data_IF_178524158727
#
_entry.id   IF_178524158727
#
_cell.length_a   1.000
_cell.length_b   1.000
_cell.length_c   1.000
_cell.angle_alpha   90.00
_cell.angle_beta   90.00
_cell.angle_gamma   90.00
#
_symmetry.space_group_name_H-M   'P 1'
#
loop_
_entity.id
_entity.type
_entity.pdbx_description
1 polymer ?
#
# COMPACT_ATOMS: atom_id res chain seq x y z
N UNK A 1 38.17 -88.36 -1.10
CA UNK A 1 36.74 -88.72 -0.27
C UNK A 1 36.59 -87.56 0.78
N UNK A 2 35.15 -86.39 -0.03
CA UNK A 2 34.99 -85.43 0.85
C UNK A 2 33.99 -84.63 -0.03
N UNK A 3 32.71 -84.97 -0.03
CA UNK A 3 31.19 -83.78 -0.48
C UNK A 3 30.92 -82.34 0.28
N UNK A 4 31.14 -81.60 -0.39
CA UNK A 4 31.05 -79.98 -0.04
C UNK A 4 29.25 -80.07 0.04
N UNK A 5 29.18 -79.93 1.38
CA UNK A 5 27.61 -79.47 1.13
C UNK A 5 26.89 -77.96 0.22
N UNK A 6 26.11 -78.36 -0.34
CA UNK A 6 25.48 -76.81 -0.44
C UNK A 6 24.75 -76.21 0.46
N UNK A 7 25.24 -74.63 0.54
CA UNK A 7 24.38 -74.40 1.54
C UNK A 7 23.46 -73.46 0.76
N UNK A 8 22.12 -73.48 0.91
CA UNK A 8 21.06 -73.00 0.32
C UNK A 8 21.02 -70.98 0.86
N UNK A 9 21.59 -70.15 0.14
CA UNK A 9 21.50 -68.23 0.49
C UNK A 9 19.89 -68.56 0.27
N UNK A 10 19.23 -67.97 1.33
CA UNK A 10 18.12 -67.29 1.08
C UNK A 10 18.34 -66.17 1.18
N UNK A 11 17.73 -65.63 -0.37
CA UNK A 11 17.39 -64.46 -0.61
C UNK A 11 16.39 -63.55 0.61
N UNK A 12 16.47 -62.56 1.30
CA UNK A 12 15.76 -61.79 1.95
C UNK A 12 15.69 -60.88 1.17
N UNK A 13 14.27 -60.61 0.16
CA UNK A 13 13.82 -59.74 -0.74
C UNK A 13 13.01 -58.52 0.92
N UNK A 14 14.34 -57.20 0.85
CA UNK A 14 13.71 -56.16 1.73
C UNK A 14 12.81 -55.11 0.94
N UNK A 15 11.21 -55.71 0.86
CA UNK A 15 10.94 -54.28 0.55
C UNK A 15 10.89 -52.81 1.70
N UNK A 16 11.61 -52.33 0.99
CA UNK A 16 11.58 -50.88 1.83
C UNK A 16 10.32 -50.24 0.96
N UNK A 17 9.13 -50.47 2.10
CA UNK A 17 8.09 -49.24 1.65
C UNK A 17 8.48 -48.00 1.77
N UNK A 18 8.89 -47.14 0.67
CA UNK A 18 9.44 -45.71 1.04
C UNK A 18 8.16 -45.13 1.22
N UNK A 19 7.59 -45.02 2.20
CA UNK A 19 6.44 -43.73 2.94
C UNK A 19 6.78 -42.77 2.40
N UNK A 20 6.48 -42.14 0.77
CA UNK A 20 6.14 -41.16 0.55
C UNK A 20 6.02 -39.89 1.33
N UNK A 21 6.42 -39.10 2.29
CA UNK A 21 5.85 -38.48 3.08
C UNK A 21 5.72 -36.98 2.07
N UNK A 22 4.82 -36.86 1.52
CA UNK A 22 4.16 -35.70 0.89
C UNK A 22 3.76 -34.69 1.86
N UNK A 23 4.46 -34.05 2.29
CA UNK A 23 4.13 -32.61 3.13
C UNK A 23 3.39 -31.85 2.42
N UNK A 24 1.98 -32.32 3.00
CA UNK A 24 0.86 -31.63 2.44
C UNK A 24 1.06 -30.26 3.16
N UNK A 25 2.03 -29.60 2.58
CA UNK A 25 2.22 -27.51 2.68
C UNK A 25 0.71 -27.29 2.19
N UNK A 26 -0.04 -27.16 4.05
CA UNK A 26 -1.63 -26.69 4.05
C UNK A 26 -1.01 -25.12 3.81
N UNK A 27 -1.33 -24.39 2.35
CA UNK A 27 -1.06 -23.01 2.43
C UNK A 27 -1.97 -22.38 3.42
N UNK A 28 -1.46 -22.08 4.32
CA UNK A 28 -2.19 -21.00 5.56
C UNK A 28 -3.26 -19.87 3.99
N UNK A 29 -4.60 -20.07 4.73
CA UNK A 29 -5.86 -19.28 3.82
C UNK A 29 -4.94 -17.37 4.47
N UNK A 30 -5.18 -17.10 4.01
CA UNK A 30 -4.86 -15.22 3.72
C UNK A 30 -5.81 -14.65 4.60
N UNK A 31 -5.38 -13.57 5.50
CA UNK A 31 -5.83 -12.95 6.07
C UNK A 31 -7.08 -12.63 5.49
N UNK A 32 -8.45 -12.54 5.94
CA UNK A 32 -9.70 -11.31 4.91
C UNK A 32 -9.12 -10.05 5.02
N UNK A 33 -9.51 -9.80 3.85
CA UNK A 33 -9.01 -8.67 3.15
C UNK A 33 -9.15 -7.16 4.40
N UNK A 34 -10.45 -7.04 4.92
CA UNK A 34 -10.77 -6.07 5.80
C UNK A 34 -10.15 -6.56 7.10
N UNK A 35 -9.22 -7.60 7.79
CA UNK A 35 -7.99 -7.34 8.41
C UNK A 35 -7.05 -7.02 8.29
N UNK A 36 -6.75 -6.87 6.75
CA UNK A 36 -5.46 -6.28 6.36
C UNK A 36 -5.51 -4.85 6.52
N UNK A 37 -6.74 -4.64 6.05
CA UNK A 37 -6.91 -3.32 5.96
C UNK A 37 -7.08 -2.48 7.36
N UNK A 38 -7.82 -3.36 7.93
CA UNK A 38 -7.76 -2.60 9.20
C UNK A 38 -5.95 -2.39 9.90
N UNK A 39 -5.58 -3.03 10.01
CA UNK A 39 -3.66 -3.07 10.17
C UNK A 39 -3.48 -2.19 9.76
N UNK A 40 -3.45 -2.02 8.45
CA UNK A 40 -2.61 -0.87 7.97
C UNK A 40 -3.45 0.72 8.42
N UNK A 41 -4.95 1.10 8.60
CA UNK A 41 -5.38 1.86 9.24
C UNK A 41 -5.27 2.13 10.99
N UNK A 42 -5.04 1.29 11.42
CA UNK A 42 -4.44 1.23 12.58
C UNK A 42 -3.16 1.47 13.18
N UNK A 43 -2.30 1.00 11.99
CA UNK A 43 -0.63 1.33 11.97
C UNK A 43 -0.16 3.24 11.70
N UNK A 44 -1.47 3.72 10.75
CA UNK A 44 -1.14 4.78 10.66
C UNK A 44 -1.70 5.68 11.58
N UNK A 45 -3.23 5.36 12.41
CA UNK A 45 -3.60 6.00 13.15
C UNK A 45 -3.12 6.00 14.72
N UNK A 46 -1.69 5.57 14.98
CA UNK A 46 -0.67 5.16 16.38
C UNK A 46 0.47 5.91 16.39
N UNK A 47 0.71 6.86 15.23
CA UNK A 47 1.90 7.50 15.04
C UNK A 47 1.48 8.60 15.76
N UNK A 48 2.66 9.44 15.96
CA UNK A 48 3.22 10.91 16.00
C UNK A 48 4.35 11.41 15.58
N UNK A 49 4.08 12.48 14.75
CA UNK A 49 5.24 12.78 13.57
C UNK A 49 5.37 14.07 13.22
N UNK A 50 6.26 14.72 13.54
CA UNK A 50 6.77 16.14 12.83
C UNK A 50 7.53 15.81 11.94
N UNK A 51 7.37 15.66 10.82
CA UNK A 51 8.25 15.67 9.32
C UNK A 51 8.07 17.04 8.59
N UNK A 52 8.96 17.57 7.68
CA UNK A 52 9.53 17.97 6.71
C UNK A 52 9.65 17.32 5.66
N UNK A 53 8.83 17.97 4.33
CA UNK A 53 8.52 17.27 3.03
C UNK A 53 8.52 17.69 1.88
N UNK A 54 8.80 17.22 0.88
CA UNK A 54 8.03 18.01 -0.25
C UNK A 54 8.08 17.24 -1.60
N UNK A 55 6.92 17.60 -2.57
CA UNK A 55 6.83 16.71 -3.52
C UNK A 55 7.42 17.48 -4.75
N UNK A 56 8.33 17.02 -5.07
CA UNK A 56 8.80 17.21 -6.62
C UNK A 56 8.35 17.13 -7.63
N UNK A 57 8.18 17.35 -8.86
CA UNK A 57 7.92 17.12 -10.26
C UNK A 57 8.84 17.91 -11.02
N UNK A 58 9.58 17.46 -11.99
CA UNK A 58 10.47 18.11 -13.09
C UNK A 58 11.24 19.40 -12.37
N UNK A 59 11.00 20.38 -12.11
CA UNK A 59 11.47 21.88 -11.72
C UNK A 59 10.92 21.82 -10.48
N UNK A 60 9.16 21.72 -10.51
CA UNK A 60 8.01 21.90 -9.39
C UNK A 60 8.67 21.72 -8.18
N UNK A 61 8.82 21.82 -7.35
CA UNK A 61 9.16 21.91 -5.87
C UNK A 61 8.02 22.41 -4.73
N UNK A 62 7.57 21.38 -4.09
CA UNK A 62 6.39 21.90 -3.27
C UNK A 62 6.69 21.87 -2.02
N UNK A 63 7.23 22.26 -1.21
CA UNK A 63 7.72 21.87 0.25
C UNK A 63 6.51 21.87 1.11
N UNK A 64 6.19 21.09 2.16
CA UNK A 64 5.08 20.89 3.16
C UNK A 64 5.65 20.15 4.48
N UNK A 65 4.85 20.64 5.61
CA UNK A 65 5.26 19.96 6.75
C UNK A 65 3.80 18.74 6.95
N UNK A 66 3.94 18.11 7.70
CA UNK A 66 3.41 16.35 8.00
C UNK A 66 3.76 16.38 9.35
N UNK A 67 1.86 16.59 9.77
CA UNK A 67 1.88 16.42 11.39
C UNK A 67 0.89 15.36 11.68
N UNK A 68 1.30 14.98 12.43
CA UNK A 68 0.49 13.64 13.06
C UNK A 68 0.03 13.49 14.49
N UNK A 69 -1.06 13.46 15.05
CA UNK A 69 -1.42 13.07 16.31
C UNK A 69 -2.23 11.68 16.46
N UNK A 70 -1.95 10.71 16.52
CA UNK A 70 -3.24 9.67 16.75
C UNK A 70 -3.78 9.61 15.15
N UNK A 71 -5.09 9.87 15.30
CA UNK A 71 -5.92 9.75 13.89
C UNK A 71 -6.15 11.10 12.77
N UNK A 72 -5.08 11.98 13.37
CA UNK A 72 -5.30 13.56 12.74
C UNK A 72 -3.63 13.67 11.86
N UNK A 73 -4.06 13.50 10.83
CA UNK A 73 -3.01 14.08 9.83
C UNK A 73 -2.76 15.48 9.45
N UNK A 74 -2.06 15.74 9.18
CA UNK A 74 -2.21 17.76 8.93
C UNK A 74 -0.67 17.45 7.90
N UNK A 75 -1.30 18.24 6.54
CA UNK A 75 -0.36 18.52 5.98
C UNK A 75 -0.81 20.09 5.87
N UNK A 76 0.68 20.89 5.65
CA UNK A 76 0.71 22.53 5.49
C UNK A 76 1.74 22.90 4.73
N UNK A 77 1.01 23.38 3.42
CA UNK A 77 1.29 24.22 2.62
C UNK A 77 2.03 25.63 2.80
N UNK A 78 2.84 25.93 2.48
CA UNK A 78 3.01 27.57 1.79
C UNK A 78 3.00 27.78 0.92
N UNK A 79 3.06 29.17 0.44
CA UNK A 79 2.27 30.22 -0.68
C UNK A 79 1.61 29.72 -1.86
N UNK A 80 0.39 29.45 -1.47
CA UNK A 80 -0.01 30.55 -0.65
C UNK A 80 -0.30 29.22 0.60
N UNK A 81 -0.84 29.61 1.67
CA UNK A 81 -1.30 29.18 2.86
C UNK A 81 -2.22 28.18 3.03
N UNK A 82 -1.84 27.29 2.84
CA UNK A 82 -3.15 26.14 3.11
C UNK A 82 -2.44 24.98 3.74
N UNK A 83 -3.88 24.68 4.79
CA UNK A 83 -3.99 23.31 5.52
C UNK A 83 -4.79 22.29 5.20
N UNK A 84 -4.23 21.30 5.22
CA UNK A 84 -5.34 19.92 5.22
C UNK A 84 -5.67 19.08 6.30
N UNK A 85 -6.43 18.83 6.99
CA UNK A 85 -6.04 17.88 7.80
C UNK A 85 -6.94 16.66 7.62
N UNK A 86 -6.31 15.43 7.40
CA UNK A 86 -6.54 14.12 7.17
C UNK A 86 -7.31 13.66 8.56
N UNK A 87 -8.77 13.06 8.82
CA UNK A 87 -8.83 12.25 9.69
C UNK A 87 -9.15 11.30 9.40
N UNK A 88 -8.57 10.13 10.09
CA UNK A 88 -8.97 8.45 10.01
C UNK A 88 -9.80 8.17 11.01
N UNK A 89 -11.19 7.91 10.55
CA UNK A 89 -12.03 7.54 11.23
C UNK A 89 -11.86 5.85 11.57
N UNK A 90 -12.92 5.32 12.13
CA UNK A 90 -13.40 3.64 12.30
C UNK A 90 -13.95 3.26 11.30
N UNK A 91 -15.09 3.94 10.53
CA UNK A 91 -15.78 3.66 9.07
C UNK A 91 -15.49 4.39 8.06
N UNK A 92 -14.49 5.38 7.97
CA UNK A 92 -14.25 6.19 6.88
C UNK A 92 -12.92 7.66 7.73
N UNK A 93 -12.48 8.00 6.24
CA UNK A 93 -11.71 9.00 6.61
C UNK A 93 -12.44 10.16 6.30
N UNK A 94 -11.98 11.66 6.26
CA UNK A 94 -12.50 12.79 5.98
C UNK A 94 -10.88 13.92 5.95
N UNK A 95 -10.86 14.26 4.39
CA UNK A 95 -10.22 15.60 4.55
C UNK A 95 -11.02 16.80 4.74
N UNK A 96 -10.30 17.45 5.37
CA UNK A 96 -10.65 18.88 5.69
C UNK A 96 -9.60 19.98 5.31
N UNK A 97 -10.39 20.88 5.29
CA UNK A 97 -9.46 22.15 5.04
C UNK A 97 -9.81 23.02 6.75
N UNK A 98 -8.74 23.53 6.82
CA UNK A 98 -8.25 24.28 8.17
C UNK A 98 -7.90 25.76 7.50
N UNK A 99 -9.43 26.42 8.31
CA UNK A 99 -9.02 28.23 8.58
C UNK A 99 -8.72 28.96 9.56
N UNK A 100 -9.10 30.04 9.78
CA UNK A 100 -8.93 31.02 10.68
C UNK A 100 -10.31 30.18 11.13
N UNK A 101 -11.51 30.07 10.87
CA UNK A 101 -12.70 29.65 11.72
C UNK A 101 -12.50 28.40 12.24
N UNK A 102 -11.49 27.76 11.54
CA UNK A 102 -12.17 26.05 11.87
C UNK A 102 -11.69 25.26 11.20
N UNK A 103 -11.99 23.90 11.13
CA UNK A 103 -11.78 22.96 10.03
C UNK A 103 -12.99 22.41 9.60
N UNK A 104 -13.35 22.84 8.12
CA UNK A 104 -14.20 22.21 7.31
C UNK A 104 -14.25 21.68 6.36
N UNK A 105 -15.31 20.98 5.74
CA UNK A 105 -15.11 19.47 4.98
C UNK A 105 -14.65 20.18 3.95
N UNK A 106 -13.50 19.41 3.36
CA UNK A 106 -12.84 19.61 2.09
C UNK A 106 -13.97 19.57 0.95
N UNK A 107 -13.99 20.48 -0.12
CA UNK A 107 -15.11 20.52 -1.39
C UNK A 107 -15.12 19.56 -1.91
N UNK A 108 -16.25 18.83 -2.36
CA UNK A 108 -16.00 17.17 -2.89
C UNK A 108 -16.17 17.16 -4.41
N UNK A 109 -16.24 18.36 -4.93
CA UNK A 109 -15.76 19.34 -6.39
C UNK A 109 -13.90 18.88 -6.93
N UNK A 110 -13.21 19.09 -5.72
CA UNK A 110 -11.94 19.64 -5.82
C UNK A 110 -10.95 18.87 -5.70
N UNK A 111 -11.70 17.40 -4.80
CA UNK A 111 -11.37 16.49 -4.58
C UNK A 111 -10.17 15.83 -5.77
N UNK A 112 -10.17 15.83 -6.99
CA UNK A 112 -10.14 15.07 -8.31
C UNK A 112 -8.96 16.33 -8.89
N UNK A 113 -8.59 17.84 -8.10
CA UNK A 113 -7.84 19.07 -8.29
C UNK A 113 -6.13 18.07 -8.08
N UNK A 114 -5.59 18.72 -8.93
CA UNK A 114 -4.35 18.24 -8.26
C UNK A 114 -3.58 19.32 -7.46
N UNK A 115 -2.69 18.48 -5.81
CA UNK A 115 -2.25 19.68 -4.95
C UNK A 115 -1.00 20.19 -5.84
N UNK A 116 -1.16 21.90 -5.79
CA UNK A 116 0.09 22.37 -6.10
C UNK A 116 0.70 21.99 -6.92
N UNK A 117 -0.35 21.22 -8.47
CA UNK A 117 -0.03 21.37 -9.83
C UNK A 117 1.35 19.57 -10.21
N UNK A 118 1.05 19.53 -8.85
CA UNK A 118 1.79 18.20 -8.94
C UNK A 118 0.92 16.44 -9.21
N UNK A 119 1.32 16.07 -9.53
CA UNK A 119 0.75 14.37 -10.02
C UNK A 119 -0.17 13.59 -8.47
N UNK A 120 -0.20 14.22 -7.67
CA UNK A 120 -1.03 13.85 -6.30
C UNK A 120 -2.25 15.19 -6.38
N UNK A 121 -3.29 14.32 -6.44
CA UNK A 121 -5.03 14.80 -6.16
C UNK A 121 -5.41 14.36 -4.50
N UNK A 122 -5.99 15.68 -4.08
CA UNK A 122 -6.61 15.75 -2.88
C UNK A 122 -7.56 14.60 -2.46
N UNK A 123 -7.91 13.73 -3.60
CA UNK A 123 -8.63 12.36 -3.37
C UNK A 123 -7.43 11.57 -2.71
N UNK A 124 -6.32 11.49 -3.44
CA UNK A 124 -5.24 10.86 -3.28
C UNK A 124 -4.84 11.04 -1.60
N UNK A 125 -4.54 11.93 -1.06
CA UNK A 125 -4.28 12.21 -0.01
C UNK A 125 -5.37 11.94 1.27
N UNK A 126 -6.69 11.79 0.64
CA UNK A 126 -8.10 11.88 1.34
C UNK A 126 -8.08 10.09 1.85
N UNK A 127 -7.25 9.54 1.64
CA UNK A 127 -7.38 7.77 1.44
C UNK A 127 -8.57 7.29 1.77
N UNK A 128 -9.73 7.12 1.24
CA UNK A 128 -11.14 6.86 1.58
C UNK A 128 -10.89 5.37 0.59
N UNK A 129 -9.72 5.21 -0.79
CA UNK A 129 -9.96 3.96 -0.45
C UNK A 129 -9.47 2.72 0.58
N UNK A 130 -8.94 3.14 1.33
CA UNK A 130 -8.77 2.43 2.58
C UNK A 130 -10.07 1.64 3.65
N UNK A 131 -11.45 2.15 2.89
CA UNK A 131 -12.11 2.06 4.05
C UNK A 131 -13.27 1.55 2.78
N UNK A 132 -13.13 1.05 1.29
CA UNK A 132 -14.11 0.52 0.38
C UNK A 132 -13.95 -0.88 1.04
N UNK A 133 -15.18 -1.26 1.36
CA UNK A 133 -15.93 -2.79 1.84
C UNK A 133 -15.56 -4.14 0.54
N UNK A 134 -16.06 -3.16 -0.27
CA UNK A 134 -15.73 -4.15 -1.57
C UNK A 134 -14.33 -4.69 -1.84
N UNK A 135 -13.53 -5.68 -1.10
CA UNK A 135 -12.13 -5.54 -1.00
C UNK A 135 -11.60 -7.13 -1.05
N UNK A 136 -10.83 -7.78 -2.22
CA UNK A 136 -10.78 -8.95 -2.20
C UNK A 136 -9.07 -9.47 -1.98
N UNK A 137 -8.58 -10.28 -1.37
CA UNK A 137 -7.41 -10.59 -1.93
C UNK A 137 -6.83 -11.77 -2.61
N UNK A 138 -6.10 -11.09 -3.49
CA UNK A 138 -5.63 -11.90 -4.95
C UNK A 138 -4.29 -12.68 -4.52
N UNK A 139 -4.28 -12.83 -3.31
CA UNK A 139 -2.65 -13.57 -2.91
C UNK A 139 -1.56 -13.12 -2.40
N UNK A 140 -0.29 -13.04 -2.98
CA UNK A 140 0.95 -12.82 -2.48
C UNK A 140 1.79 -12.30 -3.78
N UNK A 141 2.14 -11.27 -3.98
CA UNK A 141 3.35 -10.69 -4.32
C UNK A 141 4.35 -9.86 -4.16
N UNK A 142 5.41 -10.03 -4.37
CA UNK A 142 6.71 -9.58 -3.96
C UNK A 142 7.03 -7.92 -5.00
N UNK A 143 7.03 -6.89 -4.00
CA UNK A 143 7.27 -5.51 -4.34
C UNK A 143 8.49 -4.86 -3.80
N UNK A 144 9.26 -5.02 -4.72
CA UNK A 144 10.71 -4.87 -4.39
C UNK A 144 11.74 -6.08 -3.88
N UNK A 145 11.96 -5.41 -2.67
CA UNK A 145 12.41 -7.96 -2.21
C UNK A 145 11.37 -7.51 -0.57
N UNK A 146 10.25 -6.90 -0.62
CA UNK A 146 9.28 -7.00 0.23
C UNK A 146 7.94 -8.12 0.06
N UNK A 147 7.44 -9.17 0.68
CA UNK A 147 6.48 -10.06 0.52
C UNK A 147 5.55 -9.07 1.11
N UNK A 148 4.40 -9.14 0.20
CA UNK A 148 3.30 -8.47 -0.27
C UNK A 148 1.83 -9.23 -0.16
N UNK A 149 0.84 -8.72 0.87
CA UNK A 149 -0.46 -9.35 0.27
C UNK A 149 -1.08 -8.35 -0.71
N UNK A 150 -1.49 -8.88 -1.89
CA UNK A 150 -2.15 -7.77 -3.06
C UNK A 150 -3.71 -8.13 -2.75
N UNK A 151 -4.36 -6.80 -2.78
CA UNK A 151 -5.58 -6.76 -2.75
C UNK A 151 -6.47 -6.11 -3.53
N UNK A 152 -7.59 -6.23 -4.12
CA UNK A 152 -8.29 -5.28 -5.18
C UNK A 152 -9.84 -5.09 -4.32
N UNK A 153 -9.59 -3.69 -4.60
CA UNK A 153 -10.83 -2.68 -4.10
C UNK A 153 -11.49 -2.12 -5.17
N UNK A 154 -13.01 -2.54 -4.78
CA UNK A 154 -14.01 -1.61 -6.15
C UNK A 154 -14.50 -0.47 -5.41
N UNK A 155 -14.48 0.65 -5.96
CA UNK A 155 -15.27 1.88 -5.32
C UNK A 155 -16.81 1.46 -5.01
N UNK A 156 -17.59 2.17 -3.92
CA UNK A 156 -18.54 2.28 -3.69
C UNK A 156 -20.01 3.00 -4.91
N UNK A 157 -18.80 3.86 -5.03
CA UNK A 157 -19.51 4.83 -6.13
C UNK A 157 -18.77 5.51 -7.40
N UNK A 158 -19.45 5.65 -7.81
CA UNK A 158 -18.88 6.62 -8.96
C UNK A 158 -18.06 8.06 -8.77
N UNK A 159 -18.34 8.63 -7.37
CA UNK A 159 -17.83 9.97 -6.74
C UNK A 159 -16.23 9.70 -6.43
N UNK A 160 -15.54 8.90 -7.36
CA UNK A 160 -14.22 8.89 -6.69
C UNK A 160 -13.26 8.78 -8.44
N UNK A 161 -12.42 9.35 -8.83
CA UNK A 161 -11.47 9.09 -10.00
C UNK A 161 -11.28 7.62 -10.12
N UNK A 162 -11.14 6.51 -9.17
CA UNK A 162 -10.86 5.23 -9.27
C UNK A 162 -12.24 3.75 -9.04
N UNK A 163 -12.60 3.44 -9.83
CA UNK A 163 -12.98 2.32 -10.43
C UNK A 163 -12.50 1.35 -9.08
N UNK A 164 -11.24 1.14 -9.55
CA UNK A 164 -10.57 0.18 -8.62
C UNK A 164 -9.22 0.59 -8.22
N UNK A 165 -9.18 0.00 -7.42
CA UNK A 165 -7.97 0.07 -6.28
C UNK A 165 -6.81 -0.98 -5.85
N UNK A 166 -6.30 -1.39 -6.66
CA UNK A 166 -4.77 -2.64 -6.17
C UNK A 166 -3.93 -1.75 -5.09
N UNK A 167 -3.98 -2.81 -3.83
CA UNK A 167 -2.74 -2.64 -2.73
C UNK A 167 -1.97 -3.81 -3.01
N UNK A 168 -0.72 -3.56 -2.31
CA UNK A 168 0.31 -4.21 -2.11
C UNK A 168 0.76 -3.30 -0.46
N UNK A 169 0.46 -4.61 0.45
CA UNK A 169 0.47 -4.49 2.04
C UNK A 169 1.64 -5.29 2.19
N UNK A 170 2.61 -5.00 3.10
CA UNK A 170 3.95 -5.73 3.07
C UNK A 170 3.07 -6.49 4.28
N UNK A 171 3.40 -8.01 3.94
CA UNK A 171 3.12 -8.86 5.38
C UNK A 171 4.07 -8.54 6.56
N UNK A 172 5.05 -8.23 6.36
CA UNK A 172 6.11 -8.43 7.87
C UNK A 172 5.71 -6.78 8.43
N UNK A 173 5.35 -5.83 8.17
CA UNK A 173 5.37 -4.59 8.59
C UNK A 173 4.37 -3.64 8.56
N UNK A 174 3.01 -4.10 7.41
CA UNK A 174 1.68 -3.57 7.54
C UNK A 174 1.41 -2.90 6.45
N UNK A 175 2.74 -2.33 5.71
CA UNK A 175 3.00 -1.03 5.53
C UNK A 175 2.12 -1.12 3.85
N UNK A 176 1.90 0.01 3.52
CA UNK A 176 1.49 0.13 1.88
C UNK A 176 2.76 0.54 1.20
N UNK A 177 3.35 -0.19 0.54
CA UNK A 177 4.01 -0.45 -0.56
C UNK A 177 4.02 -0.16 -1.42
N UNK A 178 2.58 -0.74 -2.53
CA UNK A 178 2.29 0.31 -3.97
C UNK A 178 0.24 0.00 -3.71
N UNK A 179 0.36 1.08 -4.56
CA UNK A 179 -0.82 1.48 -4.98
C UNK A 179 -1.04 1.57 -6.66
N UNK A 180 -2.10 0.88 -6.72
CA UNK A 180 -2.47 0.82 -8.41
C UNK A 180 -4.30 2.09 -8.51
N UNK A 181 -4.37 2.58 -9.03
CA UNK A 181 -5.47 3.20 -9.52
C UNK A 181 -5.97 3.41 -10.92
N UNK A 182 -6.89 2.52 -11.17
CA UNK A 182 -8.21 2.03 -12.43
C UNK A 182 -8.90 3.06 -12.67
N UNK A 183 -9.35 3.93 -13.69
CA UNK A 183 -10.67 4.52 -14.13
C UNK A 183 -11.50 4.13 -14.02
N UNK A 184 -12.48 4.38 -14.75
CA UNK A 184 -14.04 3.99 -14.89
C UNK A 184 -14.15 3.25 -16.35
N UNK A 185 -13.29 3.33 -17.22
CA UNK A 185 -12.79 2.43 -18.16
C UNK A 185 -11.91 1.19 -18.05
N UNK A 186 -11.34 0.73 -16.71
CA UNK A 186 -10.60 -0.64 -16.15
C UNK A 186 -9.12 0.01 -16.22
N UNK A 187 -8.70 1.46 -17.10
CA UNK A 187 -7.44 1.84 -17.46
C UNK A 187 -6.47 2.14 -16.09
N UNK A 188 -5.76 1.64 -16.14
CA UNK A 188 -4.51 2.14 -14.89
C UNK A 188 -3.75 3.51 -15.40
N UNK A 189 -4.46 4.30 -14.54
CA UNK A 189 -4.38 5.46 -14.21
C UNK A 189 -3.15 6.58 -13.76
N UNK A 190 -3.03 5.61 -12.67
CA UNK A 190 -1.88 6.42 -11.35
C UNK A 190 -1.38 5.49 -10.63
N UNK A 191 -0.18 5.22 -10.44
CA UNK A 191 0.92 4.11 -9.70
C UNK A 191 1.28 4.95 -8.71
N UNK A 192 1.30 4.84 -7.15
CA UNK A 192 1.85 5.15 -6.15
C UNK A 192 2.86 3.81 -5.71
N UNK A 193 4.24 3.84 -5.72
CA UNK A 193 4.97 2.78 -4.92
C UNK A 193 6.28 3.48 -4.23
N UNK A 194 6.62 2.77 -2.97
CA UNK A 194 7.61 3.17 -2.00
C UNK A 194 8.87 3.05 -2.58
N UNK A 195 9.68 4.46 -2.89
CA UNK A 195 11.09 4.01 -3.32
C UNK A 195 11.94 3.65 -2.49
N UNK A 196 11.95 4.12 -1.32
CA UNK A 196 12.93 4.07 -0.11
C UNK A 196 12.22 4.61 1.65
N UNK A 197 12.82 3.99 2.36
CA UNK A 197 12.67 4.25 3.84
C UNK A 197 13.48 4.19 4.45
N UNK A 198 13.31 5.49 5.65
CA UNK A 198 14.45 5.36 6.51
C UNK A 198 14.28 5.07 7.84
N UNK A 199 14.93 5.44 8.61
CA UNK A 199 15.08 4.79 9.95
C UNK A 199 15.62 6.09 10.97
N UNK A 200 14.39 6.72 11.52
CA UNK A 200 14.17 7.68 12.51
C UNK A 200 14.12 7.43 13.85
N UNK A 201 14.58 7.28 15.37
CA UNK A 201 14.50 6.84 16.34
C UNK A 201 13.94 5.70 16.58
N UNK A 202 15.08 4.52 15.99
CA UNK A 202 14.49 3.15 15.58
C UNK A 202 12.99 3.12 14.93
N UNK A 203 12.47 3.69 14.37
CA UNK A 203 11.20 3.40 14.00
C UNK A 203 11.35 3.39 12.45
N UNK A 204 10.80 3.01 11.34
CA UNK A 204 10.97 2.88 10.29
C UNK A 204 9.60 3.90 9.41
N UNK A 205 10.39 5.14 8.60
CA UNK A 205 9.32 6.20 7.99
C UNK A 205 9.53 5.80 6.79
N UNK A 206 8.67 6.31 5.49
CA UNK A 206 8.65 6.82 4.58
C UNK A 206 10.00 7.48 4.29
N UNK A 207 10.62 7.50 3.46
CA UNK A 207 11.87 8.54 2.75
C UNK A 207 11.44 9.10 1.59
N UNK A 208 10.96 8.13 0.48
CA UNK A 208 10.77 8.63 -0.80
C UNK A 208 9.65 7.58 -1.20
N UNK A 209 8.57 8.54 -1.96
CA UNK A 209 7.33 7.83 -3.17
C UNK A 209 7.53 8.31 -4.11
N UNK A 210 7.47 7.12 -5.17
CA UNK A 210 7.48 7.61 -6.58
C UNK A 210 5.85 7.54 -6.53
N UNK A 211 4.99 8.78 -7.09
CA UNK A 211 3.36 8.49 -7.86
C UNK A 211 4.21 8.73 -9.18
N UNK A 212 3.49 8.08 -10.25
CA UNK A 212 3.58 8.10 -12.02
C UNK A 212 1.63 8.29 -11.92
N UNK A 213 1.49 9.25 -12.42
CA UNK A 213 0.88 8.85 -13.59
C UNK A 213 0.52 8.73 -15.29
N UNK A 214 -0.44 7.61 -15.39
CA UNK A 214 0.00 6.70 -16.54
C UNK A 214 -1.17 7.23 -17.50
N UNK A 215 -0.34 7.53 -18.71
CA UNK A 215 -1.79 7.47 -19.91
C UNK A 215 -2.34 5.97 -20.00
N UNK A 216 -3.99 6.39 -19.97
CA UNK A 216 -5.26 5.11 -19.49
C UNK A 216 -4.40 4.59 -21.27
N UNK A 217 -4.54 2.75 -21.01
CA UNK A 217 -4.61 2.03 -21.75
C UNK A 217 -3.26 1.88 -22.78
N UNK A 218 -2.60 2.52 -22.01
CA UNK A 218 -0.69 2.34 -23.14
C UNK A 218 0.06 2.15 -22.01
N UNK A 219 0.08 2.40 -20.57
CA UNK A 219 0.81 1.85 -19.39
C UNK A 219 2.19 3.21 -19.73
N UNK A 220 2.30 3.73 -20.05
CA UNK A 220 3.22 5.17 -20.71
C UNK A 220 3.23 6.14 -19.44
N UNK A 221 4.62 6.36 -19.04
CA UNK A 221 4.21 7.30 -17.87
C UNK A 221 4.20 8.66 -18.33
N UNK A 222 3.00 10.07 -18.17
CA UNK A 222 2.84 11.16 -18.27
C UNK A 222 3.94 11.75 -17.27
N UNK A 223 3.70 11.70 -16.15
CA UNK A 223 4.58 12.54 -15.36
C UNK A 223 5.49 11.48 -14.04
N UNK A 224 5.90 12.31 -13.42
CA UNK A 224 6.63 11.57 -12.12
C UNK A 224 6.60 12.87 -11.46
N UNK A 225 6.01 12.29 -10.10
CA UNK A 225 5.78 13.08 -8.92
C UNK A 225 6.75 12.53 -7.37
N UNK A 226 7.40 12.87 -6.98
CA UNK A 226 8.11 12.49 -5.80
C UNK A 226 7.68 13.13 -4.31
N UNK A 227 7.34 12.24 -3.65
CA UNK A 227 6.82 12.45 -2.44
C UNK A 227 8.30 12.07 -1.83
N UNK A 228 9.06 13.36 -1.02
CA UNK A 228 10.18 13.00 -0.50
C UNK A 228 9.98 13.54 1.57
N UNK A 229 10.43 12.83 2.18
CA UNK A 229 10.50 13.12 3.73
C UNK A 229 11.52 13.30 4.15
N UNK A 230 12.28 14.80 4.55
CA UNK A 230 13.06 15.30 5.20
C UNK A 230 13.31 14.94 6.35
N UNK A 231 14.71 14.48 7.19
CA UNK A 231 14.43 14.63 8.60
C UNK A 231 14.70 16.30 9.06
#
# INVERSE_FOLDING_TARGET
>A
MNRPRLSIVRIFLILTLQLLNASISFAATPPPASEILNSVRMLESRQELDLQGQLRQNDLVVPFRLTQVGPLIRYSFENPDEVLQLRLGENGSRLDLVTDDGAETFPREKLEEKVRGTGITYEDLALKFLYWTNATVLGDQTVRTRSCWKLQLHAPTRETQYSNVFLWIDKASGALMRMEGYDWDGKLIKRFEVVSAQKIDNRWFLKQMRVEELQPGTNKVQSRTYLEIKK
#
